data_IF_438468959127
#
_entry.id   IF_438468959127
#
_cell.length_a   1.000
_cell.length_b   1.000
_cell.length_c   1.000
_cell.angle_alpha   90.00
_cell.angle_beta   90.00
_cell.angle_gamma   90.00
#
_symmetry.space_group_name_H-M   'P 1'
#
loop_
_entity.id
_entity.type
_entity.pdbx_description
1 polymer ?
#
# COMPACT_ATOMS: atom_id res chain seq x y z
N UNK A 1 25.84 11.36 -12.92
CA UNK A 1 24.69 12.02 -12.59
C UNK A 1 24.55 13.74 -11.74
N UNK A 2 25.35 13.30 -10.31
CA UNK A 2 25.31 14.11 -9.57
C UNK A 2 26.26 15.71 -10.67
N UNK A 3 27.23 15.34 -11.67
CA UNK A 3 27.96 16.74 -12.33
C UNK A 3 26.62 17.22 -13.13
N UNK A 4 25.30 17.06 -13.56
CA UNK A 4 24.47 16.80 -14.38
C UNK A 4 23.39 18.22 -13.88
N UNK A 5 23.16 18.20 -12.15
CA UNK A 5 22.68 18.88 -11.91
C UNK A 5 23.22 19.28 -9.72
N UNK A 6 24.28 20.09 -10.07
CA UNK A 6 25.29 20.60 -9.25
C UNK A 6 24.47 21.28 -7.87
N UNK A 7 23.02 21.92 -7.89
CA UNK A 7 22.63 22.24 -6.95
C UNK A 7 21.25 21.02 -6.36
N UNK A 8 21.23 20.05 -6.54
CA UNK A 8 19.83 18.96 -6.30
C UNK A 8 20.62 18.15 -5.65
N UNK A 9 19.65 17.88 -4.53
CA UNK A 9 20.47 16.51 -3.81
C UNK A 9 19.61 15.38 -4.35
N UNK A 10 19.72 14.02 -4.61
CA UNK A 10 18.75 12.90 -5.11
C UNK A 10 18.68 12.18 -3.40
N UNK A 11 17.39 12.19 -3.19
CA UNK A 11 16.93 11.44 -1.97
C UNK A 11 16.28 10.25 -2.46
N UNK A 12 17.08 8.71 -2.11
CA UNK A 12 16.59 7.53 -2.88
C UNK A 12 15.51 7.19 -1.64
N UNK A 13 14.06 6.33 -1.77
CA UNK A 13 13.54 6.40 -1.07
C UNK A 13 12.55 4.99 -1.44
N UNK A 14 12.41 4.41 -0.45
CA UNK A 14 11.65 3.00 -0.69
C UNK A 14 10.49 2.89 -0.88
N UNK A 15 9.45 2.72 -2.01
CA UNK A 15 8.20 2.61 -1.69
C UNK A 15 7.81 1.23 -2.21
N UNK A 16 6.50 0.55 -1.81
CA UNK A 16 6.08 -0.32 -2.50
C UNK A 16 5.61 -0.37 -4.25
N UNK A 17 6.05 -1.24 -4.47
CA UNK A 17 5.47 -1.40 -6.72
C UNK A 17 3.90 -1.61 -6.62
N UNK A 18 3.21 -1.47 -7.37
CA UNK A 18 1.88 -1.25 -7.21
C UNK A 18 1.55 -3.03 -7.71
N UNK A 19 2.45 -3.73 -7.84
CA UNK A 19 1.73 -5.21 -7.61
C UNK A 19 2.16 -5.90 -6.57
N UNK A 20 2.86 -5.20 -5.48
CA UNK A 20 3.39 -5.58 -4.21
C UNK A 20 2.03 -4.93 -3.49
N UNK A 21 1.57 -3.77 -3.31
CA UNK A 21 0.26 -3.16 -3.18
C UNK A 21 -0.76 -4.18 -2.80
N UNK A 22 -1.16 -4.42 -4.51
CA UNK A 22 -2.26 -5.53 -5.00
C UNK A 22 -1.82 -6.70 -4.27
N UNK A 23 -0.70 -7.68 -4.06
CA UNK A 23 -0.71 -8.56 -3.53
C UNK A 23 -0.88 -8.75 -1.87
N UNK A 24 -0.65 -7.60 -1.61
CA UNK A 24 -0.54 -7.24 0.19
C UNK A 24 -1.95 -7.27 0.81
N UNK A 25 -2.79 -6.12 -0.61
CA UNK A 25 -3.87 -6.18 0.20
C UNK A 25 -5.14 -7.25 -0.21
N UNK A 26 -4.83 -8.08 -1.21
CA UNK A 26 -5.38 -9.09 -1.33
C UNK A 26 -5.05 -10.14 -0.58
N UNK A 27 -3.79 -10.43 0.54
CA UNK A 27 -3.63 -11.27 1.66
C UNK A 27 -4.61 -10.59 2.51
N UNK A 28 -4.21 -9.32 2.91
CA UNK A 28 -5.42 -8.15 4.37
C UNK A 28 -7.12 -9.11 3.77
N UNK A 29 -7.37 -9.28 2.60
CA UNK A 29 -8.64 -9.10 2.38
C UNK A 29 -9.34 -10.82 2.78
N UNK A 30 -7.87 -11.63 2.37
CA UNK A 30 -8.14 -12.76 2.27
C UNK A 30 -8.25 -13.80 4.34
N UNK A 31 -7.62 -12.70 5.12
CA UNK A 31 -7.39 -12.55 6.37
C UNK A 31 -8.82 -12.36 7.25
N UNK A 32 -9.14 -11.34 6.81
CA UNK A 32 -10.94 -10.78 6.95
C UNK A 32 -11.49 -11.75 6.93
N UNK A 33 -11.47 -12.82 6.40
CA UNK A 33 -13.27 -13.76 5.63
C UNK A 33 -13.13 -14.94 6.89
N UNK A 34 -14.44 -15.19 7.62
CA UNK A 34 -14.98 -15.86 8.16
C UNK A 34 -14.26 -17.54 7.45
N UNK A 35 -13.14 -18.22 8.45
CA UNK A 35 -13.24 -20.28 8.01
C UNK A 35 -14.02 -20.74 7.53
N UNK A 36 -15.68 -20.53 7.85
CA UNK A 36 -16.78 -21.25 7.50
C UNK A 36 -17.74 -20.85 6.39
N UNK A 37 -17.40 -19.53 5.79
CA UNK A 37 -17.86 -18.93 4.41
C UNK A 37 -17.43 -19.91 3.18
N UNK A 38 -17.91 -19.89 2.46
CA UNK A 38 -17.86 -19.85 0.97
C UNK A 38 -16.12 -19.48 0.41
N UNK A 39 -15.38 -20.06 0.88
CA UNK A 39 -14.01 -19.75 0.76
C UNK A 39 -13.64 -19.89 -0.83
N UNK A 40 -14.22 -21.64 -1.10
CA UNK A 40 -13.83 -21.14 -2.93
C UNK A 40 -14.58 -20.29 -3.41
N UNK A 41 -15.68 -19.75 -3.65
CA UNK A 41 -15.86 -18.91 -4.54
C UNK A 41 -15.60 -17.28 -4.24
N UNK A 42 -14.98 -16.90 -3.14
CA UNK A 42 -14.56 -15.63 -2.58
C UNK A 42 -13.14 -15.53 -3.03
N UNK A 43 -12.35 -16.54 -2.96
CA UNK A 43 -11.09 -16.73 -3.31
C UNK A 43 -10.62 -16.79 -4.76
N UNK A 44 -11.68 -17.25 -5.46
CA UNK A 44 -11.94 -17.92 -7.03
C UNK A 44 -12.25 -16.15 -7.30
N UNK A 45 -12.96 -15.20 -6.54
CA UNK A 45 -13.66 -13.60 -7.26
C UNK A 45 -11.89 -13.18 -6.83
N UNK A 46 -11.53 -13.32 -5.95
CA UNK A 46 -10.00 -12.75 -5.46
C UNK A 46 -9.07 -13.13 -6.50
N UNK A 47 -8.70 -14.05 -6.20
CA UNK A 47 -7.52 -14.17 -7.39
C UNK A 47 -7.96 -14.63 -8.72
N UNK A 48 -9.19 -15.14 -9.30
CA UNK A 48 -8.95 -15.19 -11.00
C UNK A 48 -9.78 -13.55 -11.04
N UNK A 49 -10.52 -13.38 -10.97
CA UNK A 49 -11.12 -12.46 -11.15
C UNK A 49 -10.61 -10.79 -10.87
N UNK A 50 -9.98 -10.76 -9.69
CA UNK A 50 -9.50 -9.40 -9.18
C UNK A 50 -9.99 -8.42 -8.40
N UNK A 51 -11.51 -9.23 -7.80
CA UNK A 51 -12.31 -8.21 -7.68
C UNK A 51 -12.31 -8.37 -6.13
N UNK A 52 -11.94 -7.28 -5.51
CA UNK A 52 -12.32 -6.31 -4.12
C UNK A 52 -13.96 -7.33 -3.29
N UNK A 53 -13.90 -7.93 -2.77
CA UNK A 53 -15.34 -8.34 -1.92
C UNK A 53 -15.26 -8.10 -0.52
N UNK A 54 -15.97 -7.57 -0.24
CA UNK A 54 -16.00 -7.26 1.25
C UNK A 54 -17.20 -8.42 1.54
N UNK A 55 -17.28 -9.42 2.28
CA UNK A 55 -18.51 -9.99 2.83
C UNK A 55 -18.67 -9.49 4.29
N UNK A 56 -19.93 -8.87 4.86
CA UNK A 56 -20.11 -8.93 6.04
C UNK A 56 -21.27 -9.65 6.20
N UNK A 57 -21.06 -10.49 8.10
CA UNK A 57 -21.98 -10.92 8.32
C UNK A 57 -23.23 -10.46 9.26
N UNK A 58 -24.26 -10.79 9.30
CA UNK A 58 -24.93 -10.13 10.09
C UNK A 58 -24.89 -10.15 11.55
N UNK A 59 -24.30 -11.09 12.08
CA UNK A 59 -23.83 -11.43 13.13
C UNK A 59 -22.33 -10.51 13.32
N UNK A 60 -22.58 -9.12 14.14
CA UNK A 60 -21.48 -7.98 14.38
C UNK A 60 -19.98 -8.59 14.30
N UNK A 61 -18.73 -7.73 14.75
CA UNK A 61 -17.49 -7.62 14.69
C UNK A 61 -16.82 -8.32 15.66
N UNK A 62 -17.84 -8.85 16.17
CA UNK A 62 -16.84 -10.07 17.39
C UNK A 62 -16.73 -11.59 16.96
N UNK A 63 -17.65 -11.61 15.85
CA UNK A 63 -17.53 -13.24 14.86
C UNK A 63 -15.94 -12.91 13.63
N UNK A 64 -15.97 -11.92 13.54
CA UNK A 64 -14.76 -11.86 12.13
C UNK A 64 -13.62 -12.34 13.10
N UNK A 65 -12.78 -13.25 12.12
CA UNK A 65 -11.36 -13.93 12.45
C UNK A 65 -11.04 -12.92 12.96
N UNK A 66 -10.13 -13.14 14.24
CA UNK A 66 -8.33 -12.23 14.38
C UNK A 66 -7.50 -12.51 12.96
N UNK A 67 -8.16 -11.03 12.21
CA UNK A 67 -7.72 -10.65 11.18
C UNK A 67 -5.90 -10.15 11.67
N UNK A 68 -5.59 -11.16 11.12
CA UNK A 68 -3.84 -11.72 11.25
C UNK A 68 -3.16 -10.62 10.41
N UNK A 69 -3.01 -9.07 10.55
CA UNK A 69 -2.86 -8.31 9.61
C UNK A 69 -1.02 -8.11 9.18
N UNK A 70 -0.09 -8.89 10.54
CA UNK A 70 1.18 -9.09 9.89
C UNK A 70 1.41 -10.03 8.63
N UNK A 71 0.58 -11.41 8.55
CA UNK A 71 1.27 -11.65 6.91
C UNK A 71 0.63 -10.78 5.75
N UNK A 72 -0.21 -10.41 5.98
CA UNK A 72 -0.46 -9.16 5.06
C UNK A 72 0.62 -8.34 4.51
N UNK A 73 1.71 -7.50 5.36
CA UNK A 73 2.22 -6.59 5.18
C UNK A 73 1.33 -5.55 4.41
N UNK A 74 0.15 -5.50 4.37
CA UNK A 74 -0.59 -4.20 3.95
C UNK A 74 -0.17 -2.57 4.51
N UNK A 75 0.25 -2.89 5.88
CA UNK A 75 0.27 -1.72 6.85
C UNK A 75 1.83 -1.12 6.27
N UNK A 76 2.60 -2.70 6.81
CA UNK A 76 3.94 -1.81 5.41
C UNK A 76 4.38 -1.03 4.45
N UNK A 77 3.26 -1.37 3.82
CA UNK A 77 2.90 -0.99 2.42
C UNK A 77 2.65 0.83 2.47
N UNK A 78 1.61 0.88 3.40
CA UNK A 78 0.79 2.05 3.60
C UNK A 78 1.80 2.95 4.04
N UNK A 79 2.69 2.42 5.21
CA UNK A 79 3.42 3.33 6.12
C UNK A 79 4.66 3.71 5.00
N UNK A 80 5.23 2.60 4.37
CA UNK A 80 6.55 3.07 3.28
C UNK A 80 5.75 4.43 2.25
N UNK A 81 4.90 4.40 2.07
CA UNK A 81 4.09 5.58 1.39
C UNK A 81 3.92 7.11 2.32
N UNK A 82 3.31 7.19 3.47
CA UNK A 82 3.70 7.80 4.44
C UNK A 82 5.03 8.16 5.03
N UNK A 83 5.46 7.65 4.81
CA UNK A 83 6.95 8.20 5.10
C UNK A 83 7.68 8.94 4.37
N UNK A 84 7.56 8.52 2.29
CA UNK A 84 8.02 9.18 1.77
C UNK A 84 7.23 11.05 1.81
N UNK A 85 5.91 10.95 1.76
CA UNK A 85 5.11 12.06 1.94
C UNK A 85 5.36 12.90 3.42
N UNK A 86 5.49 12.28 4.44
CA UNK A 86 6.67 12.83 5.60
C UNK A 86 7.69 13.90 5.22
N UNK A 87 8.51 12.48 4.89
CA UNK A 87 10.01 13.46 4.29
C UNK A 87 9.83 14.25 3.06
N UNK A 88 8.96 14.31 1.73
CA UNK A 88 8.29 15.70 1.51
C UNK A 88 8.36 16.75 2.00
N UNK A 89 6.72 16.44 2.46
CA UNK A 89 6.87 18.28 3.70
C UNK A 89 7.98 18.36 4.43
N UNK A 90 8.87 17.55 5.45
CA UNK A 90 9.79 17.90 6.01
C UNK A 90 11.20 19.01 5.03
N UNK A 91 11.47 18.18 3.64
CA UNK A 91 12.37 19.46 3.75
C UNK A 91 11.42 20.17 2.64
N UNK A 92 10.20 20.46 2.09
CA UNK A 92 9.55 21.27 2.06
C UNK A 92 9.14 22.62 2.88
N UNK A 93 9.03 22.32 4.19
CA UNK A 93 8.27 23.20 5.17
C UNK A 93 9.59 23.07 6.26
N UNK A 94 10.04 22.51 6.90
CA UNK A 94 11.14 22.55 7.35
C UNK A 94 12.70 23.17 7.08
N UNK A 95 12.78 22.63 6.07
CA UNK A 95 14.19 22.88 5.42
C UNK A 95 13.77 24.08 3.87
N UNK A 96 12.37 24.71 3.39
CA UNK A 96 12.18 25.47 2.44
C UNK A 96 12.82 25.22 1.28
N UNK A 97 13.02 24.19 1.27
CA UNK A 97 13.83 23.41 -0.29
C UNK A 97 12.09 23.16 -1.31
N UNK A 98 12.61 23.61 -2.72
CA UNK A 98 11.58 23.26 -3.55
C UNK A 98 12.21 21.25 -3.81
N UNK A 99 10.62 20.53 -3.62
CA UNK A 99 11.36 19.20 -3.82
C UNK A 99 10.09 19.11 -5.56
N UNK A 100 10.87 18.08 -6.52
CA UNK A 100 10.93 17.02 -7.42
C UNK A 100 10.38 15.28 -6.94
N UNK A 101 9.41 14.97 -6.79
CA UNK A 101 8.68 13.74 -6.56
C UNK A 101 8.75 13.16 -8.11
N UNK A 102 9.77 11.97 -8.18
CA UNK A 102 9.67 11.43 -9.30
C UNK A 102 10.28 10.24 -9.44
N UNK A 103 8.67 9.30 -9.08
CA UNK A 103 8.98 7.92 -8.67
C UNK A 103 8.43 7.17 -9.96
N UNK A 104 9.42 6.16 -10.24
CA UNK A 104 8.85 5.44 -11.58
C UNK A 104 8.83 5.93 -12.61
N UNK A 105 7.14 5.62 -13.17
CA UNK A 105 7.07 5.87 -14.55
C UNK A 105 6.01 6.98 -14.21
N UNK A 106 5.94 7.40 -12.70
CA UNK A 106 5.45 9.11 -12.40
C UNK A 106 3.80 9.01 -12.48
N UNK A 107 3.40 8.19 -12.29
CA UNK A 107 1.73 8.31 -12.70
C UNK A 107 1.11 7.21 -11.67
N UNK A 108 1.31 6.80 -10.79
CA UNK A 108 0.91 5.53 -10.30
C UNK A 108 1.62 6.19 -8.51
N UNK A 109 3.12 5.69 -8.24
CA UNK A 109 3.01 6.29 -6.90
C UNK A 109 3.17 7.38 -6.69
N UNK A 110 3.73 8.53 -7.57
CA UNK A 110 3.89 10.07 -7.66
C UNK A 110 2.60 10.97 -7.32
N UNK A 111 1.27 10.24 -6.97
CA UNK A 111 0.18 11.21 -7.03
C UNK A 111 -0.46 10.70 -5.81
N UNK A 112 0.10 9.54 -5.26
CA UNK A 112 -0.10 8.78 -3.52
C UNK A 112 0.31 9.89 -2.70
#
# INVERSE_FOLDING_TARGET
>A
MKDVYPKTDLIGVEHPDARQIRVSFKKLMRSCLPRNLVAGTVIELLDIQGASVLVALEDGWDATPQVHLEPSRWLDCAHNILQVAGTVIELLDIQGASVLVALEDGWDATPQ
#
